data_IF_644341490928
#
_entry.id   IF_644341490928
#
_cell.length_a   1.000
_cell.length_b   1.000
_cell.length_c   1.000
_cell.angle_alpha   90.00
_cell.angle_beta   90.00
_cell.angle_gamma   90.00
#
_symmetry.space_group_name_H-M   'P 1'
#
loop_
_entity.id
_entity.type
_entity.pdbx_description
1 polymer ?
#
# COMPACT_ATOMS: atom_id res chain seq x y z
N UNK A 1 21.45 -63.17 73.53
CA UNK A 1 21.86 -61.85 73.13
C UNK A 1 21.80 -60.61 72.77
N UNK A 2 21.78 -59.63 73.35
CA UNK A 2 21.02 -58.35 73.47
C UNK A 2 21.71 -57.27 71.78
N UNK A 3 20.59 -57.09 71.06
CA UNK A 3 20.57 -55.72 70.17
C UNK A 3 20.70 -54.48 70.89
N UNK A 4 22.06 -54.03 70.77
CA UNK A 4 21.97 -52.81 71.48
C UNK A 4 21.29 -51.60 69.95
N UNK A 5 20.06 -50.96 70.17
CA UNK A 5 19.77 -49.74 69.75
C UNK A 5 20.87 -48.58 69.53
N UNK A 6 21.29 -48.19 68.45
CA UNK A 6 22.27 -46.52 68.62
C UNK A 6 21.45 -45.75 68.14
N UNK A 7 20.85 -44.86 69.00
CA UNK A 7 20.43 -43.61 69.10
C UNK A 7 20.93 -42.80 68.19
N UNK A 8 20.77 -42.45 67.18
CA UNK A 8 20.65 -41.27 66.27
C UNK A 8 20.01 -39.72 66.84
N UNK A 9 20.86 -39.67 68.14
CA UNK A 9 21.08 -38.29 68.04
C UNK A 9 21.02 -37.25 67.41
N UNK A 10 20.02 -36.72 66.28
CA UNK A 10 20.08 -35.51 65.73
C UNK A 10 20.10 -34.15 66.43
N UNK A 11 21.11 -33.39 66.30
CA UNK A 11 21.29 -32.17 67.31
C UNK A 11 19.93 -31.59 66.26
N UNK A 12 18.66 -30.80 66.93
CA UNK A 12 18.07 -29.57 66.22
C UNK A 12 18.94 -28.60 65.51
N UNK A 13 18.93 -28.28 64.40
CA UNK A 13 19.84 -27.58 63.75
C UNK A 13 19.26 -26.16 64.01
N UNK A 14 20.14 -25.09 64.56
CA UNK A 14 19.96 -23.67 65.07
C UNK A 14 18.56 -23.05 63.83
N UNK A 15 18.17 -22.18 64.15
CA UNK A 15 17.21 -21.35 63.79
C UNK A 15 18.24 -20.80 62.19
N UNK A 16 19.41 -20.13 63.09
CA UNK A 16 20.49 -19.64 62.14
C UNK A 16 20.87 -20.31 60.78
N UNK A 17 20.89 -21.64 60.98
CA UNK A 17 21.57 -22.92 59.95
C UNK A 17 20.37 -22.96 58.97
N UNK A 18 19.39 -23.40 59.44
CA UNK A 18 18.17 -23.75 59.29
C UNK A 18 17.71 -22.28 57.86
N UNK A 19 17.95 -21.29 58.54
CA UNK A 19 18.00 -19.95 57.36
C UNK A 19 18.98 -20.21 56.56
N UNK A 20 20.23 -20.31 56.66
CA UNK A 20 21.05 -20.09 55.54
C UNK A 20 20.99 -21.08 54.59
N UNK A 21 20.52 -23.01 55.33
CA UNK A 21 20.49 -23.43 54.02
C UNK A 21 18.90 -22.86 53.18
N UNK A 22 18.16 -22.36 53.69
CA UNK A 22 17.22 -22.05 52.45
C UNK A 22 17.68 -20.98 51.31
N UNK A 23 18.39 -20.14 52.14
CA UNK A 23 18.85 -19.16 51.65
C UNK A 23 19.75 -19.77 50.43
N UNK A 24 20.60 -20.60 50.27
CA UNK A 24 21.49 -21.39 49.73
C UNK A 24 20.29 -22.27 48.06
N UNK A 25 19.41 -22.80 48.76
CA UNK A 25 18.24 -23.41 47.84
C UNK A 25 17.77 -22.80 47.29
N UNK A 26 17.38 -21.33 47.57
CA UNK A 26 16.56 -19.90 46.68
C UNK A 26 17.43 -19.68 45.65
N UNK A 27 19.00 -19.07 46.17
CA UNK A 27 19.70 -18.85 45.09
C UNK A 27 19.88 -20.12 44.39
N UNK A 28 20.15 -21.15 44.74
CA UNK A 28 19.56 -22.10 43.29
C UNK A 28 18.56 -22.43 42.70
N UNK A 29 17.71 -21.95 43.53
CA UNK A 29 16.48 -22.04 42.59
C UNK A 29 16.31 -20.83 41.74
N UNK A 30 16.39 -19.67 42.25
CA UNK A 30 16.78 -18.62 41.38
C UNK A 30 17.75 -18.60 40.09
N UNK A 31 19.11 -19.31 40.74
CA UNK A 31 20.25 -19.17 39.18
C UNK A 31 19.86 -20.32 38.49
N UNK A 32 19.30 -21.74 38.77
CA UNK A 32 19.18 -22.90 37.78
C UNK A 32 18.11 -22.83 37.59
N UNK A 33 16.81 -22.08 38.19
CA UNK A 33 15.66 -22.62 37.38
C UNK A 33 14.97 -21.16 36.75
N UNK A 34 14.87 -19.68 37.63
CA UNK A 34 14.57 -18.93 37.11
C UNK A 34 15.24 -18.45 36.26
N UNK A 35 16.86 -17.96 36.17
CA UNK A 35 17.51 -17.63 35.05
C UNK A 35 17.26 -17.92 33.70
N UNK A 36 17.73 -19.53 33.76
CA UNK A 36 17.65 -19.88 31.96
C UNK A 36 16.18 -19.30 31.92
N UNK A 37 14.97 -19.62 32.77
CA UNK A 37 13.79 -19.63 31.98
C UNK A 37 13.42 -17.89 31.50
N UNK A 38 14.11 -17.18 32.20
CA UNK A 38 13.87 -15.69 31.92
C UNK A 38 14.89 -15.59 30.57
N UNK A 39 15.61 -16.56 30.57
CA UNK A 39 17.02 -16.21 29.16
C UNK A 39 16.23 -16.71 28.09
N UNK A 40 15.97 -18.12 28.13
CA UNK A 40 14.36 -18.70 26.87
C UNK A 40 13.86 -17.86 26.43
N UNK A 41 12.83 -16.75 27.43
CA UNK A 41 11.64 -15.66 26.62
C UNK A 41 12.46 -14.85 26.25
N UNK A 42 13.37 -14.06 26.71
CA UNK A 42 14.22 -13.31 25.98
C UNK A 42 15.10 -13.39 24.79
N UNK A 43 15.45 -14.77 24.56
CA UNK A 43 16.51 -15.00 23.34
C UNK A 43 15.35 -15.75 22.66
N UNK A 44 14.17 -15.03 22.12
CA UNK A 44 13.17 -15.61 21.41
C UNK A 44 13.57 -14.84 19.81
N UNK A 45 13.96 -15.54 18.64
CA UNK A 45 14.39 -15.08 17.79
C UNK A 45 13.63 -15.83 16.66
N UNK A 46 13.39 -14.77 15.48
CA UNK A 46 11.85 -14.98 14.68
C UNK A 46 12.79 -14.84 13.09
N UNK A 47 12.94 -15.17 12.41
CA UNK A 47 12.99 -14.92 11.28
C UNK A 47 12.69 -13.66 10.26
N UNK A 48 12.83 -12.79 9.91
CA UNK A 48 12.33 -11.12 9.40
C UNK A 48 12.78 -11.21 7.72
N UNK A 49 12.15 -10.39 6.96
CA UNK A 49 13.00 -9.97 5.50
C UNK A 49 13.12 -8.90 5.99
N UNK A 50 14.40 -8.17 5.19
CA UNK A 50 15.05 -7.54 5.48
C UNK A 50 15.96 -6.97 4.45
N UNK A 51 15.96 -5.37 3.84
CA UNK A 51 16.40 -5.26 2.65
C UNK A 51 18.08 -5.42 3.01
N UNK A 52 18.47 -5.81 1.95
CA UNK A 52 20.07 -6.15 1.64
C UNK A 52 20.51 -4.86 0.74
N UNK A 53 19.93 -4.41 -0.14
CA UNK A 53 20.44 -3.18 -1.07
C UNK A 53 19.24 -1.48 -0.61
N UNK A 54 19.95 -0.60 -1.29
CA UNK A 54 18.98 0.49 -1.38
C UNK A 54 17.98 -0.16 -2.54
N UNK A 55 16.52 0.67 -2.43
CA UNK A 55 15.55 0.15 -3.16
C UNK A 55 14.66 1.95 -3.04
N UNK A 56 14.64 2.52 -3.95
CA UNK A 56 14.20 4.06 -4.02
C UNK A 56 12.44 3.99 -4.71
N UNK A 57 11.97 4.90 -3.83
CA UNK A 57 10.07 4.71 -3.99
C UNK A 57 9.53 4.21 -5.94
N UNK A 58 8.72 3.69 -5.50
CA UNK A 58 8.43 3.35 -7.02
C UNK A 58 9.14 1.86 -7.34
N UNK A 59 10.83 2.11 -7.07
CA UNK A 59 11.49 0.42 -7.56
C UNK A 59 10.20 -0.78 -7.04
N UNK A 60 10.57 -2.00 -7.81
CA UNK A 60 10.01 -3.03 -7.79
C UNK A 60 11.37 -4.08 -6.91
N UNK A 61 10.41 -4.47 -5.90
CA UNK A 61 11.36 -5.32 -4.85
C UNK A 61 11.62 -6.80 -5.33
N UNK A 62 13.09 -6.77 -5.51
CA UNK A 62 13.21 -8.27 -6.25
C UNK A 62 13.91 -8.85 -5.20
N UNK A 63 13.83 -10.58 -6.04
CA UNK A 63 14.52 -11.28 -4.71
C UNK A 63 16.07 -11.25 -4.16
N UNK A 64 16.55 -10.51 -5.09
CA UNK A 64 18.04 -9.33 -4.66
C UNK A 64 18.11 -8.31 -4.25
N UNK A 65 17.52 -8.07 -3.34
CA UNK A 65 17.17 -6.90 -3.20
C UNK A 65 16.72 -7.49 -1.70
N UNK A 66 16.62 -8.50 -1.28
CA UNK A 66 16.27 -8.83 -0.13
C UNK A 66 16.96 -10.25 0.35
N UNK A 67 16.77 -10.11 1.82
CA UNK A 67 17.50 -11.06 2.60
C UNK A 67 16.51 -11.73 3.78
N UNK A 68 16.87 -13.17 4.35
CA UNK A 68 15.95 -13.22 5.61
C UNK A 68 16.97 -13.29 6.73
N UNK A 69 17.24 -13.00 7.55
CA UNK A 69 18.13 -12.48 9.06
C UNK A 69 16.89 -12.86 10.08
N UNK A 70 17.67 -13.66 11.17
CA UNK A 70 17.47 -14.05 12.03
C UNK A 70 17.78 -13.41 13.26
N UNK A 71 16.60 -12.43 14.34
CA UNK A 71 17.16 -11.65 14.78
C UNK A 71 16.31 -11.72 16.21
N UNK A 72 16.52 -11.05 17.62
CA UNK A 72 15.84 -11.10 18.45
C UNK A 72 14.11 -10.12 18.69
N UNK A 73 12.92 -11.27 19.04
CA UNK A 73 12.15 -11.12 18.76
C UNK A 73 11.43 -9.63 19.80
N UNK A 74 12.45 -9.64 21.04
CA UNK A 74 11.90 -8.42 21.59
C UNK A 74 12.32 -7.15 20.81
N UNK A 75 10.78 -5.93 21.16
CA UNK A 75 10.73 -4.46 20.65
C UNK A 75 10.93 -4.63 19.04
N UNK A 76 9.90 -5.92 18.14
CA UNK A 76 10.60 -5.78 17.10
C UNK A 76 8.51 -5.46 16.61
N UNK A 77 8.73 -4.92 15.73
CA UNK A 77 6.90 -3.96 15.23
C UNK A 77 5.91 -5.45 15.37
N UNK A 78 4.87 -5.90 15.65
CA UNK A 78 4.17 -7.09 15.34
C UNK A 78 3.80 -7.01 13.48
N UNK A 79 3.88 -5.85 12.90
CA UNK A 79 3.52 -6.06 11.68
C UNK A 79 5.32 -6.51 10.47
N UNK A 80 5.55 -6.58 11.47
CA UNK A 80 7.01 -6.96 10.57
C UNK A 80 7.45 -8.25 9.39
N UNK A 81 7.20 -7.64 7.93
CA UNK A 81 7.05 -9.09 7.31
C UNK A 81 8.12 -9.92 7.71
N UNK A 82 7.91 -10.96 7.53
CA UNK A 82 8.11 -12.58 7.77
C UNK A 82 8.62 -13.70 6.28
N UNK A 83 7.55 -13.39 5.85
CA UNK A 83 7.53 -13.91 4.35
C UNK A 83 8.23 -13.23 3.07
N UNK A 84 8.94 -13.84 2.47
CA UNK A 84 9.73 -13.00 1.13
C UNK A 84 8.74 -13.21 -0.07
N UNK A 85 7.81 -13.86 0.19
CA UNK A 85 6.72 -13.76 -1.36
C UNK A 85 6.28 -12.80 -0.72
N UNK A 86 5.51 -12.67 -0.15
CA UNK A 86 4.96 -11.28 0.23
C UNK A 86 5.30 -10.28 0.05
N UNK A 87 6.10 -10.29 -0.41
CA UNK A 87 7.05 -9.01 -0.97
C UNK A 87 7.93 -8.34 -2.02
N UNK A 88 8.16 -10.06 -2.58
CA UNK A 88 8.67 -10.00 -4.03
C UNK A 88 7.90 -9.40 -5.07
N UNK A 89 7.89 -8.61 -5.98
CA UNK A 89 7.27 -7.94 -7.24
C UNK A 89 6.52 -7.02 -6.79
N UNK A 90 6.25 -6.76 -5.46
CA UNK A 90 5.87 -5.11 -4.98
C UNK A 90 6.89 -3.78 -5.29
N UNK A 91 6.15 -3.15 -4.98
CA UNK A 91 6.99 -2.05 -5.00
C UNK A 91 7.07 -0.86 -4.00
N UNK A 92 8.49 0.02 -3.64
CA UNK A 92 8.42 0.47 -2.35
C UNK A 92 7.70 1.52 -2.68
N UNK A 93 6.73 1.78 -1.32
CA UNK A 93 6.30 3.22 -1.25
C UNK A 93 6.79 4.16 -0.70
N UNK A 94 8.36 3.91 -0.67
CA UNK A 94 8.77 5.31 0.01
C UNK A 94 10.40 4.60 -0.29
N UNK A 95 11.23 6.07 -0.34
CA UNK A 95 13.06 5.18 -0.27
C UNK A 95 12.84 4.31 0.63
N UNK A 96 13.64 3.13 0.78
CA UNK A 96 14.09 2.01 1.34
C UNK A 96 15.74 1.80 1.15
N UNK A 97 16.33 1.62 3.02
CA UNK A 97 17.79 1.73 2.90
C UNK A 97 17.96 0.15 3.22
N UNK A 98 19.44 -0.21 2.74
CA UNK A 98 19.61 -1.16 2.84
C UNK A 98 19.84 -1.39 4.83
N UNK A 99 19.26 -2.81 5.15
CA UNK A 99 19.10 -2.90 6.80
C UNK A 99 17.89 -2.68 7.04
N UNK A 100 17.04 -2.31 6.23
CA UNK A 100 15.51 -1.70 6.97
C UNK A 100 14.90 -3.09 6.82
N UNK A 101 13.86 -2.60 8.09
CA UNK A 101 12.75 -3.77 8.27
C UNK A 101 11.69 -3.47 7.52
N UNK A 102 11.25 -4.79 6.55
CA UNK A 102 9.90 -4.68 6.02
C UNK A 102 8.55 -4.64 6.32
N UNK A 103 7.74 -3.52 6.43
CA UNK A 103 6.40 -3.48 6.99
C UNK A 103 5.36 -3.41 5.56
N UNK A 104 4.20 -3.84 5.83
CA UNK A 104 3.14 -3.84 4.87
C UNK A 104 2.92 -1.98 4.57
N UNK A 105 3.17 -0.94 5.56
CA UNK A 105 3.38 0.77 5.02
C UNK A 105 3.96 0.80 3.80
N UNK A 106 5.09 0.49 4.13
CA UNK A 106 6.12 0.72 2.87
C UNK A 106 6.09 0.07 1.93
N UNK A 107 5.12 -0.87 1.47
CA UNK A 107 5.22 -1.90 0.37
C UNK A 107 3.50 -1.24 -0.38
N UNK A 108 3.78 -1.21 -1.82
CA UNK A 108 2.56 -0.74 -2.81
C UNK A 108 2.57 -2.00 -3.54
N UNK A 109 1.19 -1.76 -3.76
CA UNK A 109 0.88 -3.13 -5.03
C UNK A 109 1.07 -2.61 -6.15
N UNK A 110 1.07 -1.21 -6.67
CA UNK A 110 1.40 -0.36 -7.84
C UNK A 110 2.74 0.30 -7.45
N UNK A 111 3.47 0.49 -8.98
CA UNK A 111 4.64 1.28 -8.71
C UNK A 111 4.34 3.00 -8.98
N UNK A 112 3.79 3.43 -8.94
CA UNK A 112 3.44 5.26 -8.83
C UNK A 112 2.04 5.53 -7.97
N UNK A 113 2.76 6.63 -6.69
CA UNK A 113 1.89 7.18 -6.02
C UNK A 113 1.22 8.26 -6.96
N UNK A 114 0.01 9.02 -6.39
CA UNK A 114 0.15 10.37 -7.62
C UNK A 114 1.28 10.88 -7.53
N UNK A 115 1.85 11.28 -6.53
CA UNK A 115 3.50 12.38 -6.45
C UNK A 115 4.36 11.89 -7.42
N UNK A 116 4.32 10.26 -7.56
CA UNK A 116 5.48 10.06 -8.62
C UNK A 116 5.20 10.49 -10.04
N UNK A 117 3.54 10.11 -10.63
CA UNK A 117 3.01 10.96 -11.37
C UNK A 117 3.53 11.99 -11.77
N UNK A 118 2.98 12.79 -11.13
CA UNK A 118 2.52 14.06 -11.06
C UNK A 118 4.33 14.58 -11.13
N UNK A 119 5.04 14.02 -10.21
CA UNK A 119 6.89 14.37 -10.73
C UNK A 119 7.49 14.47 -12.22
N UNK A 120 6.84 12.75 -13.11
CA UNK A 120 7.13 12.34 -13.84
C UNK A 120 6.73 13.52 -15.00
N UNK A 121 5.97 14.32 -14.98
CA UNK A 121 5.19 15.17 -16.26
C UNK A 121 6.63 15.34 -16.96
N UNK A 122 6.90 15.63 -17.91
CA UNK A 122 7.78 15.97 -19.41
C UNK A 122 6.80 17.02 -20.09
N UNK A 123 5.84 17.47 -20.00
CA UNK A 123 4.96 18.64 -21.00
C UNK A 123 4.54 17.99 -22.00
N UNK A 124 4.50 16.70 -22.55
CA UNK A 124 3.54 15.62 -23.46
C UNK A 124 1.98 15.42 -23.03
N UNK A 125 2.14 14.91 -21.47
CA UNK A 125 1.18 15.27 -20.82
C UNK A 125 0.69 15.87 -19.55
N UNK A 126 -0.56 16.25 -18.66
CA UNK A 126 -0.90 17.17 -17.73
C UNK A 126 -1.97 15.89 -16.71
N UNK A 127 -1.54 16.73 -16.06
CA UNK A 127 -2.63 16.22 -14.75
C UNK A 127 -4.11 17.51 -15.08
N UNK A 128 -5.09 16.77 -14.59
CA UNK A 128 -6.21 17.39 -14.58
C UNK A 128 -7.29 17.09 -13.72
N UNK A 129 -7.96 17.50 -12.62
CA UNK A 129 -8.46 17.66 -11.94
C UNK A 129 -10.03 17.70 -12.27
N UNK A 130 -11.28 16.65 -12.19
CA UNK A 130 -12.60 16.56 -12.17
C UNK A 130 -13.40 16.48 -11.40
N UNK A 131 -14.36 17.04 -10.85
CA UNK A 131 -15.62 16.62 -10.20
C UNK A 131 -16.08 15.23 -10.15
N UNK A 132 -16.68 14.67 -8.97
CA UNK A 132 -17.62 14.13 -8.89
C UNK A 132 -18.62 14.63 -8.17
N UNK A 133 -19.89 14.34 -9.00
CA UNK A 133 -20.84 15.47 -8.72
C UNK A 133 -21.76 14.87 -7.52
N UNK A 134 -21.81 13.29 -7.82
CA UNK A 134 -22.59 12.49 -6.90
C UNK A 134 -21.76 11.36 -6.84
N UNK A 135 -22.00 10.00 -5.76
CA UNK A 135 -21.62 8.63 -5.52
C UNK A 135 -21.48 7.81 -6.38
N UNK A 136 -22.75 8.04 -7.31
CA UNK A 136 -22.70 7.07 -8.78
C UNK A 136 -22.37 7.51 -9.63
N UNK A 137 -22.04 9.06 -10.19
CA UNK A 137 -21.23 9.69 -11.06
C UNK A 137 -19.64 8.70 -10.63
N UNK A 138 -18.91 9.13 -9.32
CA UNK A 138 -17.53 8.61 -8.88
C UNK A 138 -17.26 7.24 -9.29
N UNK A 139 -17.95 6.36 -9.61
CA UNK A 139 -17.97 5.08 -9.36
C UNK A 139 -18.40 4.19 -8.27
N UNK A 140 -19.48 5.20 -7.49
CA UNK A 140 -19.27 4.49 -6.27
C UNK A 140 -18.49 4.13 -5.10
N UNK A 141 -17.28 5.16 -5.35
CA UNK A 141 -16.00 5.68 -4.46
C UNK A 141 -15.12 4.41 -4.58
N UNK A 142 -15.15 3.68 -6.02
CA UNK A 142 -14.41 2.51 -6.22
C UNK A 142 -13.22 2.69 -7.33
N UNK A 143 -13.04 4.05 -7.39
CA UNK A 143 -11.78 4.27 -8.77
C UNK A 143 -10.16 4.53 -7.40
N UNK A 144 -9.50 3.92 -8.15
CA UNK A 144 -8.17 3.49 -7.46
C UNK A 144 -6.69 4.35 -8.62
N UNK A 145 -5.94 4.68 -7.71
CA UNK A 145 -4.83 4.97 -8.80
C UNK A 145 -4.50 3.96 -9.89
N UNK A 146 -3.69 4.51 -10.81
CA UNK A 146 -3.68 3.42 -11.67
C UNK A 146 -4.85 3.16 -13.14
N UNK A 147 -5.97 2.91 -12.49
CA UNK A 147 -7.25 2.53 -12.98
C UNK A 147 -7.31 3.40 -14.58
N UNK A 148 -7.89 2.69 -15.89
CA UNK A 148 -7.79 2.89 -17.29
C UNK A 148 -8.86 3.10 -17.14
N UNK A 149 -10.11 4.53 -16.85
CA UNK A 149 -11.85 4.90 -17.48
C UNK A 149 -11.65 5.66 -18.70
N UNK A 150 -13.18 5.16 -19.06
CA UNK A 150 -13.89 5.81 -20.27
C UNK A 150 -14.83 7.32 -19.38
N UNK A 151 -14.56 7.80 -20.18
CA UNK A 151 -15.73 9.24 -19.44
C UNK A 151 -16.93 9.26 -20.21
N UNK A 152 -18.20 9.06 -19.83
CA UNK A 152 -19.64 8.57 -20.49
C UNK A 152 -19.96 10.18 -20.09
N UNK A 153 -20.53 11.00 -21.06
CA UNK A 153 -21.03 12.15 -20.60
C UNK A 153 -22.31 12.42 -21.10
N UNK A 154 -23.57 12.75 -20.92
CA UNK A 154 -24.79 13.61 -20.69
C UNK A 154 -24.71 14.64 -21.34
N UNK A 155 -25.21 14.57 -22.56
CA UNK A 155 -25.56 16.00 -23.56
C UNK A 155 -27.06 16.25 -23.52
N UNK A 156 -27.03 17.39 -23.01
CA UNK A 156 -28.36 18.12 -22.46
C UNK A 156 -29.27 18.45 -23.78
N UNK A 157 -28.68 18.85 -24.77
CA UNK A 157 -29.14 19.12 -26.00
C UNK A 157 -30.07 18.22 -26.75
N UNK A 158 -29.21 17.18 -27.23
CA UNK A 158 -29.43 15.52 -27.48
C UNK A 158 -30.30 14.58 -27.04
N UNK A 159 -30.44 14.87 -25.33
CA UNK A 159 -30.93 13.91 -24.61
C UNK A 159 -30.31 12.64 -24.73
N UNK A 160 -29.11 11.75 -24.90
CA UNK A 160 -28.52 11.22 -24.77
C UNK A 160 -27.13 11.64 -24.34
N UNK A 161 -26.78 10.30 -23.56
CA UNK A 161 -25.50 9.66 -23.23
C UNK A 161 -24.21 8.94 -24.43
N UNK A 162 -23.01 9.64 -24.25
CA UNK A 162 -22.12 9.25 -25.35
C UNK A 162 -20.19 9.14 -24.65
N UNK A 163 -19.20 8.21 -25.32
CA UNK A 163 -18.54 7.90 -25.04
C UNK A 163 -17.68 9.25 -25.79
N UNK A 164 -16.71 9.63 -25.64
CA UNK A 164 -15.98 11.14 -26.62
C UNK A 164 -15.20 10.00 -26.80
N UNK A 165 -14.53 9.94 -28.01
CA UNK A 165 -13.17 8.83 -28.57
C UNK A 165 -12.32 9.45 -28.10
N UNK A 166 -11.80 10.81 -27.92
CA UNK A 166 -10.82 11.72 -27.22
C UNK A 166 -10.84 11.19 -25.84
N UNK A 167 -11.69 10.61 -25.04
CA UNK A 167 -11.76 10.23 -23.51
C UNK A 167 -12.32 8.72 -22.99
N UNK A 168 -11.78 7.85 -24.44
CA UNK A 168 -11.91 6.40 -24.15
C UNK A 168 -11.57 5.70 -23.45
N UNK A 169 -10.10 6.44 -22.69
CA UNK A 169 -9.00 5.67 -22.12
C UNK A 169 -8.30 6.42 -21.79
N UNK A 170 -8.77 6.81 -20.56
CA UNK A 170 -7.67 7.66 -19.94
C UNK A 170 -7.43 7.10 -18.26
N UNK A 171 -6.52 7.84 -17.80
CA UNK A 171 -5.68 7.16 -16.49
C UNK A 171 -6.23 7.37 -15.42
N UNK A 172 -6.59 7.39 -14.17
CA UNK A 172 -6.53 8.24 -12.84
C UNK A 172 -5.31 8.06 -12.43
N UNK A 173 -4.94 9.09 -11.85
CA UNK A 173 -3.79 9.47 -11.06
C UNK A 173 -4.28 9.39 -9.68
N UNK A 174 -5.29 10.21 -9.14
CA UNK A 174 -5.37 9.92 -7.71
C UNK A 174 -7.40 10.38 -7.73
N UNK A 175 -7.71 9.86 -6.80
CA UNK A 175 -9.04 10.17 -6.19
C UNK A 175 -8.66 11.13 -4.91
N UNK A 176 -9.19 12.85 -4.57
CA UNK A 176 -9.17 13.19 -3.69
C UNK A 176 -10.42 13.36 -2.86
N UNK A 177 -10.59 13.96 -1.50
CA UNK A 177 -12.06 13.73 -0.89
C UNK A 177 -11.60 15.49 -0.70
N UNK A 178 -12.71 15.92 -0.15
CA UNK A 178 -13.31 17.27 0.26
C UNK A 178 -12.29 17.99 0.57
N UNK A 179 -11.59 17.59 1.46
CA UNK A 179 -10.81 17.98 2.74
C UNK A 179 -9.24 17.79 1.67
N UNK A 180 -8.94 17.62 0.26
CA UNK A 180 -7.70 17.67 -0.36
C UNK A 180 -6.88 16.63 0.01
N UNK A 181 -7.55 15.36 0.79
CA UNK A 181 -6.82 14.50 1.17
C UNK A 181 -6.82 13.17 -0.16
N UNK A 182 -5.55 13.05 -0.65
CA UNK A 182 -5.75 11.51 -1.63
C UNK A 182 -6.47 10.58 -0.50
N UNK A 183 -7.21 10.13 -1.37
CA UNK A 183 -7.60 8.31 -1.18
C UNK A 183 -6.83 7.37 -1.26
N UNK A 184 -6.43 6.54 0.10
CA UNK A 184 -5.55 5.62 0.28
C UNK A 184 -6.65 4.35 0.63
N UNK A 185 -6.01 3.25 0.85
CA UNK A 185 -6.98 2.07 1.78
C UNK A 185 -6.72 2.37 3.46
N UNK A 186 -6.70 3.59 3.96
CA UNK A 186 -6.51 3.90 5.26
C UNK A 186 -7.54 5.28 5.45
N UNK A 187 -7.99 5.65 4.00
CA UNK A 187 -9.38 6.68 4.37
C UNK A 187 -10.46 6.75 4.83
N UNK A 188 -10.36 6.44 5.67
CA UNK A 188 -12.05 5.77 6.06
C UNK A 188 -12.66 6.69 6.50
N UNK A 189 -13.81 7.25 6.15
CA UNK A 189 -14.88 7.43 5.75
C UNK A 189 -15.30 8.96 5.12
N UNK A 190 -14.46 8.88 4.26
CA UNK A 190 -14.85 9.99 3.30
C UNK A 190 -14.41 9.84 2.41
N UNK A 191 -15.60 10.16 1.05
CA UNK A 191 -16.08 10.22 -0.55
C UNK A 191 -15.28 11.07 -1.10
N UNK A 192 -14.37 10.27 -2.46
CA UNK A 192 -13.85 11.01 -3.04
C UNK A 192 -14.61 12.43 -4.00
N UNK A 193 -14.42 13.63 -3.94
CA UNK A 193 -15.13 14.54 -4.10
C UNK A 193 -14.32 14.94 -5.86
N UNK A 194 -13.26 14.73 -5.79
CA UNK A 194 -12.53 14.79 -7.49
C UNK A 194 -11.41 13.67 -7.57
N UNK A 195 -11.38 13.07 -8.93
CA UNK A 195 -10.66 12.65 -9.55
C UNK A 195 -9.69 13.12 -10.61
N UNK A 196 -8.08 13.24 -9.82
CA UNK A 196 -7.13 13.73 -11.08
C UNK A 196 -6.84 12.71 -12.05
N UNK A 197 -6.34 13.35 -13.32
CA UNK A 197 -6.56 12.19 -14.46
C UNK A 197 -5.23 12.88 -15.45
N UNK A 198 -4.99 11.53 -15.69
CA UNK A 198 -3.31 12.11 -16.73
C UNK A 198 -3.92 12.11 -18.26
N UNK A 199 -3.59 13.13 -18.87
CA UNK A 199 -4.02 13.16 -20.08
C UNK A 199 -3.21 13.98 -20.82
N UNK A 200 -3.31 14.24 -22.38
CA UNK A 200 -3.07 15.26 -23.26
C UNK A 200 -3.49 16.84 -23.06
N UNK A 201 -3.18 17.81 -23.79
CA UNK A 201 -3.46 19.32 -23.93
C UNK A 201 -4.80 18.79 -24.48
N UNK A 202 -5.33 18.94 -25.75
CA UNK A 202 -6.44 18.28 -26.26
C UNK A 202 -7.25 18.14 -24.94
N UNK A 203 -6.92 16.77 -24.54
CA UNK A 203 -8.53 16.00 -23.40
C UNK A 203 -8.54 16.61 -22.53
N UNK A 204 -7.62 17.58 -22.27
CA UNK A 204 -7.80 18.48 -21.02
C UNK A 204 -8.71 19.66 -21.08
N UNK A 205 -8.88 20.39 -22.26
CA UNK A 205 -9.11 21.36 -22.79
C UNK A 205 -11.17 20.68 -22.91
N UNK A 206 -10.86 19.29 -23.51
CA UNK A 206 -12.64 18.92 -23.77
C UNK A 206 -13.31 18.15 -22.38
N UNK A 207 -12.23 18.03 -21.23
CA UNK A 207 -12.69 17.77 -20.15
C UNK A 207 -13.12 19.10 -18.98
N UNK A 208 -12.17 20.26 -19.34
CA UNK A 208 -12.19 21.19 -18.26
C UNK A 208 -14.13 21.90 -18.76
N UNK A 209 -14.62 21.41 -20.77
CA UNK A 209 -15.75 21.83 -21.06
C UNK A 209 -16.62 21.37 -20.24
N UNK A 210 -16.57 19.87 -20.30
CA UNK A 210 -17.51 18.97 -19.82
C UNK A 210 -17.73 19.00 -18.49
N UNK A 211 -16.69 19.12 -17.69
CA UNK A 211 -16.80 19.16 -16.31
C UNK A 211 -17.75 20.52 -15.77
N UNK A 212 -18.19 21.45 -16.53
CA UNK A 212 -18.54 22.86 -16.46
C UNK A 212 -19.44 22.77 -17.09
N UNK A 213 -20.36 22.22 -18.02
CA UNK A 213 -21.58 22.01 -19.16
C UNK A 213 -22.01 21.26 -18.59
N UNK A 214 -21.53 19.41 -18.28
CA UNK A 214 -22.03 18.25 -18.30
C UNK A 214 -21.91 17.04 -16.95
N UNK A 215 -22.80 16.96 -17.09
CA UNK A 215 -22.46 15.44 -15.89
C UNK A 215 -21.73 14.36 -16.44
N UNK A 216 -20.54 14.02 -16.11
CA UNK A 216 -19.45 13.53 -16.45
C UNK A 216 -20.01 11.74 -15.22
N UNK A 217 -19.85 10.93 -16.03
CA UNK A 217 -19.88 9.28 -15.29
C UNK A 217 -18.32 8.83 -15.55
N UNK A 218 -17.80 8.52 -14.60
CA UNK A 218 -16.51 7.77 -15.09
C UNK A 218 -16.99 6.04 -14.81
N UNK A 219 -16.85 5.19 -16.04
CA UNK A 219 -16.88 3.81 -16.46
C UNK A 219 -15.26 2.94 -16.26
N UNK A 220 -14.85 2.46 -15.33
CA UNK A 220 -13.78 1.57 -15.10
C UNK A 220 -13.60 1.01 -16.48
N UNK A 221 -12.86 0.54 -16.98
CA UNK A 221 -12.06 -0.45 -18.31
C UNK A 221 -11.32 -1.58 -17.64
N UNK A 222 -10.55 -0.96 -17.15
CA UNK A 222 -9.33 -1.62 -16.74
C UNK A 222 -8.77 -1.58 -15.24
N UNK A 223 -8.55 -2.67 -14.83
CA UNK A 223 -7.18 -2.17 -13.10
C UNK A 223 -6.54 -3.75 -12.78
N UNK A 224 -5.42 -3.63 -13.22
CA UNK A 224 -4.49 -4.72 -13.25
C UNK A 224 -3.41 -4.22 -13.18
N UNK A 225 -1.64 -4.75 -14.00
CA UNK A 225 -0.82 -4.47 -14.43
C UNK A 225 -0.54 -3.26 -15.76
N UNK A 226 0.56 -2.89 -15.01
CA UNK A 226 1.11 -1.65 -15.81
C UNK A 226 1.04 -1.53 -17.40
N UNK A 227 1.05 -2.96 -17.59
CA UNK A 227 2.02 -3.38 -18.56
C UNK A 227 0.45 -2.84 -19.76
N UNK A 228 -0.33 -3.34 -19.16
CA UNK A 228 -2.03 -3.68 -20.25
C UNK A 228 -2.56 -2.21 -19.96
N UNK A 229 -2.38 -1.60 -18.70
CA UNK A 229 -2.89 -0.67 -18.61
C UNK A 229 -2.20 0.81 -19.39
N UNK A 230 -0.90 0.47 -20.02
CA UNK A 230 -0.07 1.33 -20.97
C UNK A 230 -0.67 1.08 -22.58
N UNK A 231 -0.84 -0.38 -22.74
CA UNK A 231 -1.73 -0.68 -23.70
C UNK A 231 -2.79 0.08 -24.59
N UNK A 232 -3.60 0.06 -23.25
CA UNK A 232 -5.04 1.18 -23.30
C UNK A 232 -4.39 2.95 -23.72
N UNK A 233 -3.45 3.51 -23.01
CA UNK A 233 -3.17 4.58 -23.12
C UNK A 233 -2.51 4.82 -24.34
N UNK A 234 -1.59 3.33 -25.00
CA UNK A 234 -1.41 3.83 -26.24
C UNK A 234 -2.27 4.10 -27.33
N UNK A 235 -3.31 2.92 -27.26
CA UNK A 235 -4.41 2.85 -28.06
C UNK A 235 -4.89 4.61 -28.01
N UNK A 236 -5.10 4.86 -26.77
CA UNK A 236 -6.00 6.52 -26.80
C UNK A 236 -4.90 7.70 -27.44
N UNK A 237 -3.62 7.37 -27.26
CA UNK A 237 -2.11 8.33 -27.73
C UNK A 237 -2.99 8.04 -29.66
N UNK A 238 -2.52 6.69 -30.21
CA UNK A 238 -2.49 6.61 -31.77
C UNK A 238 -3.80 7.51 -31.94
N UNK A 239 -5.19 6.81 -31.46
CA UNK A 239 -6.19 7.71 -31.79
C UNK A 239 -6.42 9.43 -32.17
N UNK A 240 -5.45 9.78 -30.86
CA UNK A 240 -5.55 11.19 -30.65
C UNK A 240 -4.65 12.12 -31.84
N UNK A 241 -3.40 10.85 -31.94
CA UNK A 241 -2.30 11.74 -33.31
C UNK A 241 -3.11 11.03 -34.21
N UNK A 242 -3.73 10.39 -34.91
CA UNK A 242 -4.78 9.86 -36.25
C UNK A 242 -5.74 11.22 -36.38
N UNK A 243 -6.32 11.87 -35.08
CA UNK A 243 -7.20 12.62 -35.40
C UNK A 243 -7.14 13.87 -34.67
N UNK A 244 -5.97 15.09 -35.13
CA UNK A 244 -5.73 16.14 -34.36
C UNK A 244 -6.98 16.89 -34.31
N UNK A 245 -7.68 17.05 -35.04
CA UNK A 245 -8.60 18.23 -35.63
C UNK A 245 -9.93 17.81 -35.02
N UNK A 246 -10.07 16.85 -34.62
CA UNK A 246 -11.34 16.87 -34.69
C UNK A 246 -12.03 17.05 -33.41
N UNK A 247 -13.01 18.19 -33.61
CA UNK A 247 -13.81 18.82 -32.78
C UNK A 247 -14.74 18.10 -32.99
N UNK A 248 -15.14 17.51 -32.13
CA UNK A 248 -16.69 16.82 -31.80
C UNK A 248 -17.61 18.14 -32.48
N UNK A 249 -17.69 18.51 -33.66
CA UNK A 249 -19.16 19.20 -34.27
C UNK A 249 -20.07 18.02 -34.51
N UNK A 250 -21.06 17.92 -33.90
CA UNK A 250 -22.53 17.66 -34.16
C UNK A 250 -22.54 17.01 -35.99
N UNK A 251 -22.59 15.50 -35.90
CA UNK A 251 -23.02 15.31 -37.00
C UNK A 251 -24.39 15.81 -37.44
N UNK A 252 -24.30 17.07 -38.29
CA UNK A 252 -25.59 18.13 -38.87
C UNK A 252 -24.92 17.49 -39.84
N UNK A 253 -25.79 16.43 -40.85
CA UNK A 253 -25.16 16.39 -42.46
C UNK A 253 -26.91 15.51 -42.78
N UNK A 254 -27.71 15.96 -42.98
CA UNK A 254 -28.27 15.92 -44.06
C UNK A 254 -29.19 14.34 -44.20
N UNK A 255 -30.73 15.00 -44.44
CA UNK A 255 -31.31 14.40 -45.17
C UNK A 255 -32.88 14.39 -45.36
#
# INVERSE_FOLDING_TARGET
MKTKKVKVSGKPFSSRTVIGIVCIVLAFAITFGVAPLVNRFTDRKVDIVRLKSDVGRGQIITANDIEIVNVGAHNLPSSVIKDSKTVIGKYAATDLYAGDYLLPTKLSENNKSADDVLLSLNGEKMAISVNIEDFATGLSDKLENGDIVSLVVYDDEEEKSFIPEKLKYVRVITTTTSDGIDKDENTEGENAATVTLLVRPEQAELLAQYNNDTTIHFALVYRGDDEKADEYIRMQDEYLAAHPNDTEESEDENG
#
